data_IF_643460476959
#
_entry.id   IF_643460476959
#
_cell.length_a   1.000
_cell.length_b   1.000
_cell.length_c   1.000
_cell.angle_alpha   90.00
_cell.angle_beta   90.00
_cell.angle_gamma   90.00
#
_symmetry.space_group_name_H-M   'P 1'
#
loop_
_entity.id
_entity.type
_entity.pdbx_description
1 polymer ?
#
# COMPACT_ATOMS: atom_id res chain seq x y z
N UNK A 1 36.70 -30.51 -9.09
CA UNK A 1 37.16 -29.87 -10.44
C UNK A 1 36.07 -30.69 -11.56
N UNK A 2 35.04 -29.21 -12.38
CA UNK A 2 34.36 -29.74 -13.65
C UNK A 2 34.33 -28.36 -13.82
N UNK A 3 34.43 -28.55 -15.54
CA UNK A 3 34.68 -27.25 -16.00
C UNK A 3 33.53 -26.26 -16.39
N UNK A 4 33.50 -25.19 -16.25
CA UNK A 4 32.32 -24.23 -17.01
C UNK A 4 32.05 -24.01 -18.14
N UNK A 5 31.30 -24.46 -18.41
CA UNK A 5 30.76 -24.47 -19.81
C UNK A 5 30.70 -22.72 -20.22
N UNK A 6 30.99 -22.26 -21.12
CA UNK A 6 30.37 -21.21 -22.00
C UNK A 6 29.06 -20.99 -22.25
N UNK A 7 28.64 -19.90 -22.05
CA UNK A 7 26.96 -19.47 -22.25
C UNK A 7 27.65 -18.46 -24.12
N UNK A 8 26.74 -19.30 -24.84
CA UNK A 8 26.83 -18.60 -26.55
C UNK A 8 26.73 -16.92 -26.17
N UNK A 9 27.61 -16.11 -27.11
CA UNK A 9 27.20 -14.99 -26.80
C UNK A 9 26.19 -14.46 -28.39
N UNK A 10 25.25 -13.07 -27.47
CA UNK A 10 23.66 -12.60 -28.72
C UNK A 10 24.77 -11.87 -29.47
N UNK A 11 23.57 -12.16 -30.95
CA UNK A 11 23.98 -11.12 -32.18
C UNK A 11 24.01 -9.90 -31.69
N UNK A 12 24.83 -9.20 -32.21
CA UNK A 12 24.98 -7.88 -32.01
C UNK A 12 23.85 -7.50 -33.60
N UNK A 13 23.15 -6.74 -33.19
CA UNK A 13 21.85 -6.02 -34.29
C UNK A 13 22.60 -5.46 -34.93
N UNK A 14 23.11 -4.72 -36.27
CA UNK A 14 23.25 -3.88 -36.92
C UNK A 14 22.46 -2.84 -37.48
N UNK A 15 22.98 -1.79 -37.45
CA UNK A 15 21.84 -0.73 -37.69
C UNK A 15 20.51 -0.53 -39.07
N UNK A 16 19.69 0.26 -38.22
CA UNK A 16 18.61 0.67 -39.29
C UNK A 16 18.10 1.60 -38.99
N UNK A 17 18.39 3.13 -39.92
CA UNK A 17 18.25 4.49 -40.05
C UNK A 17 17.00 4.75 -39.34
N UNK A 18 17.27 5.65 -38.33
CA UNK A 18 16.79 7.02 -37.86
C UNK A 18 15.46 7.66 -38.66
N UNK A 19 13.90 7.00 -38.58
CA UNK A 19 13.11 7.58 -38.77
C UNK A 19 12.57 8.16 -37.84
N UNK A 20 12.56 9.76 -37.45
CA UNK A 20 12.12 11.06 -36.70
C UNK A 20 10.43 10.53 -36.79
N UNK A 21 9.49 9.41 -36.18
CA UNK A 21 8.09 9.45 -36.08
C UNK A 21 7.96 10.43 -34.77
N UNK A 22 7.65 11.67 -35.28
CA UNK A 22 7.34 12.68 -34.22
C UNK A 22 5.58 12.33 -33.81
N UNK A 23 5.38 11.53 -32.87
CA UNK A 23 4.10 10.95 -32.63
C UNK A 23 4.03 12.37 -31.61
N UNK A 24 3.17 13.58 -31.57
CA UNK A 24 2.66 14.10 -30.57
C UNK A 24 1.56 13.66 -29.77
N UNK A 25 1.72 12.33 -28.95
CA UNK A 25 1.24 12.19 -27.91
C UNK A 25 0.93 12.84 -26.80
N UNK A 26 -0.44 13.78 -26.92
CA UNK A 26 -0.35 14.34 -25.36
C UNK A 26 -0.11 13.57 -24.43
N UNK A 27 1.50 13.62 -23.64
CA UNK A 27 1.83 13.18 -22.69
C UNK A 27 0.26 14.09 -21.34
N UNK A 28 -1.12 12.87 -20.93
CA UNK A 28 -1.40 13.25 -19.84
C UNK A 28 -0.91 13.62 -18.88
N UNK A 29 -0.42 15.21 -18.02
CA UNK A 29 0.42 15.82 -17.26
C UNK A 29 0.51 14.31 -16.17
N UNK A 30 1.44 14.23 -15.97
CA UNK A 30 1.96 13.21 -14.49
C UNK A 30 0.69 13.74 -13.45
N UNK A 31 -0.04 12.98 -12.63
CA UNK A 31 -0.56 13.40 -11.67
C UNK A 31 0.36 14.06 -10.64
N UNK A 32 -0.01 15.42 -10.26
CA UNK A 32 0.83 16.43 -9.55
C UNK A 32 0.69 15.81 -8.04
N UNK A 33 2.12 15.22 -7.14
CA UNK A 33 1.91 14.57 -5.95
C UNK A 33 0.74 15.76 -5.26
N UNK A 34 0.75 15.04 -3.96
CA UNK A 34 -0.26 16.18 -3.02
C UNK A 34 0.41 16.83 -2.54
N UNK A 35 -0.49 18.20 -2.56
CA UNK A 35 1.15 18.98 -1.85
C UNK A 35 1.43 19.18 -0.06
N UNK A 36 0.65 18.04 0.14
CA UNK A 36 0.64 18.01 1.58
C UNK A 36 2.16 16.99 1.92
N UNK A 37 2.61 16.27 0.54
CA UNK A 37 3.81 15.02 0.97
C UNK A 37 5.10 15.19 0.95
N UNK A 38 5.30 16.67 0.86
CA UNK A 38 6.82 17.31 1.07
C UNK A 38 6.46 18.13 2.74
N UNK A 39 5.67 18.10 3.43
CA UNK A 39 5.12 18.10 4.58
C UNK A 39 5.40 16.94 5.87
N UNK A 40 4.46 16.15 5.18
CA UNK A 40 4.51 14.76 5.71
C UNK A 40 6.27 14.52 5.82
N UNK A 41 6.63 14.17 5.04
CA UNK A 41 8.03 13.77 4.50
C UNK A 41 9.07 14.09 6.06
N UNK A 42 9.14 15.71 6.20
CA UNK A 42 9.72 16.20 6.79
C UNK A 42 9.27 16.59 8.59
N UNK A 43 7.77 16.01 9.03
CA UNK A 43 7.34 15.93 9.87
C UNK A 43 8.67 15.12 10.80
N UNK A 44 8.45 15.68 11.93
CA UNK A 44 9.58 14.41 13.03
C UNK A 44 8.35 13.67 13.40
N UNK A 45 9.10 12.11 13.78
CA UNK A 45 8.17 11.15 14.36
C UNK A 45 7.42 11.52 15.33
N UNK A 46 5.57 11.29 15.34
CA UNK A 46 4.68 11.91 16.19
C UNK A 46 4.79 10.92 17.62
N UNK A 47 4.94 11.60 18.87
CA UNK A 47 4.99 11.31 20.15
C UNK A 47 3.36 11.18 20.43
N UNK A 48 2.17 11.40 19.50
CA UNK A 48 0.68 11.17 19.97
C UNK A 48 0.26 9.94 19.75
N UNK A 49 0.89 9.19 20.75
CA UNK A 49 0.45 7.50 20.64
C UNK A 49 -0.76 7.21 21.59
N UNK A 50 -1.72 8.60 22.04
CA UNK A 50 -2.63 8.55 22.96
C UNK A 50 -3.66 9.06 22.52
N UNK A 51 -4.88 8.98 22.76
CA UNK A 51 -6.23 9.55 22.66
C UNK A 51 -6.73 10.28 24.03
N UNK A 52 -6.29 11.44 24.16
CA UNK A 52 -6.92 12.19 25.44
C UNK A 52 -8.34 12.45 25.22
N UNK A 53 -8.86 13.59 26.16
CA UNK A 53 -9.76 14.41 26.10
C UNK A 53 -10.73 15.17 24.64
N UNK A 54 -8.88 15.80 24.19
CA UNK A 54 -9.07 16.64 23.05
C UNK A 54 -8.70 16.27 21.99
N UNK A 55 -8.60 14.61 21.91
CA UNK A 55 -8.02 14.12 20.40
C UNK A 55 -6.57 13.74 20.74
N UNK A 56 -5.39 13.61 19.70
CA UNK A 56 -4.53 12.64 20.11
C UNK A 56 -3.28 13.25 20.44
N UNK A 57 -2.66 13.02 22.36
CA UNK A 57 -1.58 12.80 23.37
C UNK A 57 -0.42 12.68 23.23
N UNK A 58 0.27 12.80 23.92
CA UNK A 58 1.61 12.16 24.27
C UNK A 58 1.17 11.03 25.43
N UNK A 59 2.32 10.31 25.68
CA UNK A 59 1.68 9.31 26.71
C UNK A 59 1.87 10.40 28.04
N UNK A 60 1.08 10.21 28.91
CA UNK A 60 0.91 10.40 30.19
C UNK A 60 2.31 10.33 30.97
N UNK A 61 3.33 10.89 31.35
CA UNK A 61 4.60 10.38 31.65
C UNK A 61 4.18 10.04 33.37
N UNK A 62 3.35 10.66 33.59
CA UNK A 62 3.35 10.52 35.40
C UNK A 62 2.51 9.49 35.71
N UNK A 63 2.09 8.57 34.56
CA UNK A 63 1.49 7.51 34.93
C UNK A 63 1.54 6.02 34.24
N UNK A 64 2.66 6.42 33.36
CA UNK A 64 3.35 5.80 33.04
C UNK A 64 3.94 5.34 34.12
N UNK A 65 3.97 3.52 34.15
CA UNK A 65 5.39 2.95 35.13
C UNK A 65 6.95 3.31 34.59
N UNK A 66 7.60 3.15 35.56
CA UNK A 66 9.18 3.31 34.79
C UNK A 66 9.23 2.94 33.19
N UNK A 67 9.83 4.01 32.54
CA UNK A 67 9.61 4.03 30.86
C UNK A 67 9.98 2.65 30.62
N UNK A 68 8.75 1.82 30.17
CA UNK A 68 8.88 0.63 29.64
C UNK A 68 10.45 0.61 29.01
N UNK A 69 11.70 -0.13 29.71
CA UNK A 69 12.63 0.33 29.41
C UNK A 69 13.03 -0.20 27.89
N UNK A 70 14.23 0.73 27.45
CA UNK A 70 14.61 0.04 26.33
C UNK A 70 15.34 -1.47 26.41
N UNK A 71 14.93 -2.18 27.62
CA UNK A 71 14.93 -3.66 27.88
C UNK A 71 14.07 -4.43 26.42
N UNK A 72 15.14 -4.65 25.46
CA UNK A 72 15.08 -5.68 24.22
C UNK A 72 14.36 -4.48 23.23
N UNK A 73 14.93 -3.71 22.76
CA UNK A 73 14.61 -2.82 21.18
C UNK A 73 15.84 -3.57 20.56
N UNK A 74 15.19 -4.39 19.66
CA UNK A 74 16.64 -6.01 19.32
C UNK A 74 17.66 -4.98 18.57
N UNK A 75 18.59 -5.45 18.76
CA UNK A 75 19.71 -4.59 17.81
C UNK A 75 19.88 -4.49 16.58
N UNK A 76 19.15 -4.05 15.84
CA UNK A 76 18.70 -3.89 14.41
C UNK A 76 20.28 -2.72 14.21
N UNK A 77 20.85 -2.80 13.04
CA UNK A 77 22.15 -2.22 12.45
C UNK A 77 22.11 -1.07 11.93
N UNK A 78 20.52 -1.72 10.83
CA UNK A 78 19.97 -0.86 9.86
C UNK A 78 18.05 -1.14 9.66
N UNK A 79 17.98 -0.01 8.97
CA UNK A 79 16.07 -0.35 9.12
C UNK A 79 15.82 -1.98 8.47
N UNK A 80 16.23 -2.33 7.30
CA UNK A 80 15.80 -3.76 7.10
C UNK A 80 15.99 -4.72 8.24
N UNK A 81 17.02 -4.45 8.70
CA UNK A 81 17.28 -5.28 10.09
C UNK A 81 16.12 -4.58 11.27
N UNK A 82 16.01 -3.82 11.44
CA UNK A 82 14.42 -2.97 12.69
C UNK A 82 13.59 -3.75 11.56
N UNK A 83 13.30 -3.55 10.41
CA UNK A 83 12.03 -4.31 9.58
C UNK A 83 11.57 -5.68 10.20
N UNK A 84 12.81 -6.31 9.86
CA UNK A 84 12.73 -7.95 10.06
C UNK A 84 12.56 -8.12 11.12
N UNK A 85 13.00 -7.27 12.32
CA UNK A 85 12.57 -7.58 13.54
C UNK A 85 11.44 -7.43 14.39
N UNK A 86 10.62 -6.14 13.74
CA UNK A 86 9.16 -5.67 13.77
C UNK A 86 8.10 -6.88 13.01
N UNK A 87 8.69 -7.34 11.51
CA UNK A 87 7.93 -8.30 11.27
C UNK A 87 8.19 -9.90 12.04
N UNK A 88 8.89 -9.91 12.63
CA UNK A 88 8.81 -11.06 13.36
C UNK A 88 8.52 -11.32 15.01
N UNK A 89 8.23 -10.06 15.03
CA UNK A 89 7.28 -9.59 16.60
C UNK A 89 5.99 -9.81 16.64
N UNK A 90 5.60 -11.01 17.48
CA UNK A 90 4.49 -11.10 17.64
C UNK A 90 3.13 -10.19 17.81
N UNK A 91 3.76 -9.77 19.28
CA UNK A 91 2.71 -9.04 20.19
C UNK A 91 2.61 -7.82 19.08
N UNK A 92 1.16 -7.66 19.24
CA UNK A 92 0.80 -6.15 18.26
C UNK A 92 1.46 -4.91 19.34
N UNK A 93 1.49 -4.90 19.99
CA UNK A 93 1.88 -3.73 20.86
C UNK A 93 2.97 -3.40 20.73
N UNK A 94 4.15 -4.39 21.13
CA UNK A 94 5.52 -4.57 21.43
C UNK A 94 5.87 -4.44 19.66
N UNK A 95 4.98 -4.67 18.66
CA UNK A 95 5.11 -4.62 17.55
C UNK A 95 5.14 -3.05 16.79
N UNK A 96 4.14 -2.67 17.42
CA UNK A 96 3.64 -1.04 16.91
C UNK A 96 5.21 -0.22 17.85
N UNK A 97 5.57 -0.64 19.18
CA UNK A 97 6.25 0.15 19.75
C UNK A 97 7.86 -0.04 19.13
N UNK A 98 8.18 -1.00 18.36
CA UNK A 98 9.36 -1.89 18.13
C UNK A 98 9.62 -0.62 16.42
N UNK A 99 8.58 -0.62 16.00
CA UNK A 99 7.80 0.32 14.57
C UNK A 99 8.39 1.91 14.95
N UNK A 100 7.85 2.34 16.00
CA UNK A 100 7.93 3.64 16.32
C UNK A 100 9.67 3.95 16.80
N UNK A 101 10.21 3.29 17.46
CA UNK A 101 11.34 3.02 17.85
C UNK A 101 12.32 3.13 16.51
N UNK A 102 12.16 1.98 15.87
CA UNK A 102 13.13 1.53 14.40
C UNK A 102 12.88 3.42 13.52
N UNK A 103 11.92 3.79 13.00
CA UNK A 103 11.69 4.95 12.36
C UNK A 103 12.48 6.09 13.32
N UNK A 104 12.13 6.26 14.55
CA UNK A 104 12.46 7.50 14.98
C UNK A 104 14.34 7.08 15.24
N UNK A 105 14.97 6.03 15.71
CA UNK A 105 16.05 6.25 15.20
C UNK A 105 16.71 6.24 13.23
N UNK A 106 15.96 5.90 12.76
CA UNK A 106 15.98 6.30 11.15
C UNK A 106 15.83 7.69 11.50
N UNK A 107 15.27 8.44 11.76
CA UNK A 107 15.19 10.23 11.40
C UNK A 107 16.24 10.21 11.89
N UNK A 108 16.68 10.04 13.37
CA UNK A 108 17.66 11.40 13.95
C UNK A 108 19.26 11.01 13.34
N UNK A 109 19.12 10.01 12.11
CA UNK A 109 20.06 9.61 11.42
C UNK A 109 21.08 8.56 11.82
N UNK A 110 20.22 7.54 12.73
CA UNK A 110 21.26 7.04 13.55
C UNK A 110 21.42 5.20 12.36
N UNK A 111 20.32 5.28 11.81
CA UNK A 111 20.45 3.95 11.03
C UNK A 111 20.52 3.87 9.19
N UNK A 112 21.61 3.16 8.80
CA UNK A 112 21.55 3.46 7.46
C UNK A 112 20.25 2.27 6.73
N UNK A 113 19.91 2.15 5.46
CA UNK A 113 18.94 1.19 5.16
C UNK A 113 19.47 -0.50 4.86
N UNK A 114 20.59 -0.55 5.02
CA UNK A 114 21.33 -2.00 4.97
C UNK A 114 20.06 -2.84 4.30
N UNK A 115 20.73 -4.38 4.76
CA UNK A 115 19.71 -5.29 3.74
C UNK A 115 19.74 -6.48 5.43
N UNK A 116 18.24 -7.05 4.88
CA UNK A 116 17.85 -8.38 5.60
C UNK A 116 17.05 -8.74 4.56
N UNK A 117 16.81 -10.11 5.49
CA UNK A 117 15.79 -11.14 4.28
C UNK A 117 14.53 -10.85 5.07
N UNK A 118 13.19 -10.72 4.46
CA UNK A 118 12.20 -10.13 5.03
C UNK A 118 11.40 -11.91 5.58
N UNK A 119 10.98 -11.86 6.70
CA UNK A 119 10.49 -13.19 6.85
C UNK A 119 9.26 -13.06 5.69
N UNK A 120 8.90 -14.74 5.92
CA UNK A 120 7.65 -15.55 4.39
C UNK A 120 6.41 -14.89 4.91
N UNK A 121 5.95 -14.46 6.71
CA UNK A 121 4.96 -13.91 6.78
C UNK A 121 5.55 -13.32 8.22
N UNK A 122 4.73 -12.31 8.47
CA UNK A 122 4.86 -11.38 10.10
C UNK A 122 4.56 -12.38 11.09
N UNK A 123 4.63 -12.51 11.59
CA UNK A 123 4.50 -13.34 13.23
C UNK A 123 3.46 -12.53 14.19
N UNK A 124 2.17 -13.31 14.35
CA UNK A 124 1.26 -13.15 14.94
C UNK A 124 0.96 -13.81 16.22
N UNK A 125 0.12 -13.36 17.08
CA UNK A 125 0.37 -13.73 18.80
C UNK A 125 -0.93 -14.88 18.08
N UNK A 126 -1.30 -15.95 19.26
CA UNK A 126 -2.61 -16.95 19.39
C UNK A 126 -3.89 -16.18 18.69
N UNK A 127 -4.39 -14.45 19.16
CA UNK A 127 -5.29 -14.62 19.41
C UNK A 127 -5.02 -13.11 17.99
N UNK A 128 -6.21 -12.69 17.06
CA UNK A 128 -7.60 -13.14 16.96
C UNK A 128 -6.85 -14.59 16.40
N UNK A 129 -8.33 -15.12 16.09
CA UNK A 129 -8.71 -16.06 15.41
C UNK A 129 -8.55 -16.26 13.86
N UNK A 130 -7.95 -16.32 13.04
CA UNK A 130 -7.69 -16.40 11.91
C UNK A 130 -8.98 -17.06 10.94
N UNK A 131 -9.65 -16.78 10.25
CA UNK A 131 -10.66 -17.24 9.31
C UNK A 131 -10.89 -16.49 8.00
N UNK A 132 -11.84 -17.14 6.80
CA UNK A 132 -12.24 -17.05 6.04
C UNK A 132 -12.54 -15.66 6.03
N UNK A 133 -12.48 -14.78 4.63
CA UNK A 133 -13.37 -13.49 4.71
C UNK A 133 -15.14 -14.12 4.53
N UNK A 134 -15.23 -15.33 4.07
CA UNK A 134 -16.88 -15.32 4.70
C UNK A 134 -17.49 -16.17 5.73
N UNK A 135 -16.49 -16.45 6.59
CA UNK A 135 -16.54 -16.87 7.80
C UNK A 135 -16.25 -15.86 8.97
N UNK A 136 -15.98 -14.69 8.85
CA UNK A 136 -15.66 -13.84 9.74
C UNK A 136 -17.60 -14.00 10.24
N UNK A 137 -17.68 -13.72 11.38
CA UNK A 137 -19.21 -13.53 12.23
C UNK A 137 -19.14 -12.09 12.15
N UNK A 138 -20.93 -11.93 11.70
CA UNK A 138 -20.98 -10.60 11.94
C UNK A 138 -21.14 -10.06 13.64
N UNK A 139 -21.39 -8.60 13.75
CA UNK A 139 -21.19 -8.40 15.37
C UNK A 139 -22.55 -8.76 16.27
N UNK A 140 -23.23 -9.43 15.67
CA UNK A 140 -24.91 -9.72 16.08
C UNK A 140 -24.77 -11.11 16.38
N UNK A 141 -23.97 -12.00 15.55
CA UNK A 141 -23.70 -13.31 15.85
C UNK A 141 -22.89 -13.62 17.15
N UNK A 142 -21.99 -12.81 17.38
CA UNK A 142 -21.42 -12.76 18.24
C UNK A 142 -21.45 -12.07 19.36
N UNK A 143 -22.63 -11.70 19.26
CA UNK A 143 -22.99 -10.61 20.82
C UNK A 143 -22.19 -9.64 21.21
N UNK A 144 -21.51 -8.97 19.90
CA UNK A 144 -20.94 -7.71 20.69
C UNK A 144 -21.07 -6.24 20.27
N UNK A 145 -21.02 -5.36 21.10
CA UNK A 145 -21.25 -3.79 20.60
C UNK A 145 -20.84 -3.33 18.65
N UNK A 146 -21.69 -2.55 18.18
CA UNK A 146 -21.27 -2.87 16.84
C UNK A 146 -19.63 -1.23 16.86
N UNK A 147 -19.79 -0.83 17.27
CA UNK A 147 -18.57 0.34 17.75
C UNK A 147 -17.62 -0.25 18.23
N UNK A 148 -17.27 -1.43 18.99
CA UNK A 148 -16.69 -2.57 19.50
C UNK A 148 -15.79 -2.74 17.89
N UNK A 149 -16.71 -3.53 17.64
CA UNK A 149 -16.51 -4.59 16.46
C UNK A 149 -15.53 -4.19 15.29
N UNK A 150 -16.26 -2.57 14.86
CA UNK A 150 -15.69 -1.97 13.82
C UNK A 150 -14.35 -1.75 14.27
N UNK A 151 -14.05 -0.93 15.48
CA UNK A 151 -12.87 -0.01 15.91
C UNK A 151 -11.90 -1.48 16.13
N UNK A 152 -12.25 -2.72 16.31
CA UNK A 152 -11.38 -4.32 16.32
C UNK A 152 -10.87 -4.43 14.88
N UNK A 153 -11.74 -4.67 13.69
CA UNK A 153 -11.66 -4.74 12.42
C UNK A 153 -10.55 -3.55 11.99
N UNK A 154 -10.76 -2.16 12.51
CA UNK A 154 -9.91 -1.57 11.82
C UNK A 154 -8.15 -1.74 12.63
N UNK A 155 -8.28 -1.89 13.83
CA UNK A 155 -6.81 -2.34 14.54
C UNK A 155 -6.39 -3.41 13.96
N UNK A 156 -7.46 -4.32 13.43
CA UNK A 156 -6.93 -5.40 12.86
C UNK A 156 -6.08 -5.06 11.28
N UNK A 157 -6.56 -3.73 10.57
CA UNK A 157 -5.98 -3.32 9.12
C UNK A 157 -5.05 -2.37 9.69
N UNK A 158 -5.18 -2.09 10.60
CA UNK A 158 -3.55 -1.13 10.91
C UNK A 158 -2.48 -1.82 11.17
N UNK A 159 -2.84 -2.96 12.49
CA UNK A 159 -1.19 -4.06 12.55
C UNK A 159 -1.38 -4.62 11.14
N UNK A 160 -1.96 -4.57 10.12
CA UNK A 160 -1.60 -5.65 9.10
C UNK A 160 -0.99 -4.19 8.17
N UNK A 161 -0.87 -3.21 8.38
CA UNK A 161 -0.41 -1.85 7.62
C UNK A 161 1.11 -2.11 8.17
N UNK A 162 0.99 -1.96 9.60
CA UNK A 162 2.60 -2.27 9.63
C UNK A 162 3.14 -3.19 8.98
N UNK A 163 2.76 -4.38 9.26
CA UNK A 163 3.51 -5.39 8.62
C UNK A 163 3.87 -4.76 6.74
N UNK A 164 2.98 -4.50 5.87
CA UNK A 164 2.96 -4.30 4.53
C UNK A 164 4.09 -3.41 4.57
N UNK A 165 4.13 -2.37 5.63
CA UNK A 165 4.73 -1.42 5.00
C UNK A 165 6.34 -2.05 5.41
N UNK A 166 6.65 -2.75 6.70
CA UNK A 166 7.62 -3.13 6.64
C UNK A 166 8.48 -4.18 5.85
N UNK A 167 7.48 -4.61 5.67
CA UNK A 167 7.76 -5.88 4.73
C UNK A 167 8.11 -5.14 3.36
N UNK A 168 7.51 -4.16 2.45
CA UNK A 168 8.23 -3.14 1.71
C UNK A 168 9.37 -2.59 1.65
N UNK A 169 9.94 -2.01 3.40
CA UNK A 169 11.32 -1.72 3.30
C UNK A 169 11.90 -3.09 3.24
N UNK A 170 11.86 -4.42 3.71
CA UNK A 170 12.77 -5.49 4.29
C UNK A 170 13.07 -5.85 2.84
N UNK A 171 12.06 -6.36 2.19
CA UNK A 171 11.62 -7.15 0.64
C UNK A 171 12.34 -6.50 -0.30
N UNK A 172 12.49 -5.74 -0.20
CA UNK A 172 13.08 -4.50 -1.61
C UNK A 172 14.32 -3.86 -1.56
N UNK A 173 14.93 -3.78 0.30
CA UNK A 173 16.19 -3.80 0.18
C UNK A 173 17.70 -3.52 -0.29
N UNK A 174 16.81 -4.97 -1.11
CA UNK A 174 18.21 -5.07 -2.47
C UNK A 174 18.21 -4.22 -3.44
N UNK A 175 16.87 -3.38 -3.88
CA UNK A 175 17.09 -2.73 -4.71
C UNK A 175 17.12 -1.27 -4.57
N UNK A 176 18.14 -1.11 -3.24
CA UNK A 176 18.08 -0.08 -2.42
C UNK A 176 19.18 1.32 -3.46
N UNK A 177 20.16 0.49 -4.54
CA UNK A 177 20.76 1.54 -5.39
C UNK A 177 19.79 1.98 -6.76
N UNK A 178 18.58 1.43 -6.87
CA UNK A 178 17.31 1.66 -8.27
C UNK A 178 16.35 2.46 -7.27
N UNK A 179 16.24 2.30 -6.32
CA UNK A 179 15.32 3.31 -5.78
C UNK A 179 15.36 4.34 -4.79
N UNK A 180 16.68 4.25 -4.11
CA UNK A 180 16.96 5.10 -3.40
C UNK A 180 16.75 5.09 -2.13
N UNK A 181 17.43 5.78 -0.92
CA UNK A 181 17.10 5.91 0.62
C UNK A 181 15.33 6.33 0.64
N UNK A 182 14.94 7.74 0.38
CA UNK A 182 13.75 7.87 -0.02
C UNK A 182 12.29 6.90 -0.11
N UNK A 183 12.36 6.07 -1.00
CA UNK A 183 11.38 4.96 -0.72
C UNK A 183 11.30 4.20 0.50
N UNK A 184 12.89 3.87 0.81
CA UNK A 184 12.69 2.98 2.44
C UNK A 184 12.16 3.70 3.36
N UNK A 185 12.88 4.78 3.37
CA UNK A 185 11.70 6.28 4.23
C UNK A 185 10.58 6.61 4.30
N UNK A 186 9.82 6.87 3.46
CA UNK A 186 8.56 6.71 3.52
C UNK A 186 7.92 5.77 3.74
N UNK A 187 8.16 4.21 3.35
CA UNK A 187 7.52 3.16 3.71
C UNK A 187 7.98 2.67 5.36
N UNK A 188 8.72 3.28 5.94
CA UNK A 188 9.12 2.86 7.44
C UNK A 188 7.72 3.88 8.25
N UNK A 189 8.08 5.29 7.42
CA UNK A 189 6.99 6.25 7.80
C UNK A 189 6.13 6.03 8.03
N UNK A 190 5.35 5.22 6.38
CA UNK A 190 4.31 4.62 6.76
C UNK A 190 3.61 3.97 7.91
N UNK A 191 4.54 2.67 7.82
CA UNK A 191 4.78 2.03 9.44
C UNK A 191 4.54 2.83 10.62
N UNK A 192 5.08 3.89 10.72
CA UNK A 192 5.58 4.60 12.04
C UNK A 192 3.43 5.15 12.09
N UNK A 193 3.11 6.23 11.23
CA UNK A 193 1.91 6.11 11.13
C UNK A 193 0.69 5.10 11.34
N UNK A 194 0.92 4.08 10.83
CA UNK A 194 -0.01 2.74 11.01
C UNK A 194 0.10 2.45 12.57
N UNK A 195 1.36 2.51 13.42
CA UNK A 195 1.53 1.90 14.77
C UNK A 195 1.04 3.05 15.67
N UNK A 196 0.88 4.47 15.50
CA UNK A 196 0.08 5.48 16.29
C UNK A 196 -1.10 4.97 15.72
N UNK A 197 -1.96 4.77 14.59
CA UNK A 197 -3.58 4.73 14.37
C UNK A 197 -3.97 3.28 15.43
N UNK A 198 -2.97 2.11 15.17
CA UNK A 198 -3.02 1.14 15.63
C UNK A 198 -2.86 1.20 17.29
N UNK A 199 -2.36 2.01 18.03
CA UNK A 199 -2.55 2.30 19.06
C UNK A 199 -3.79 3.09 19.58
N UNK A 200 -3.91 3.81 19.28
CA UNK A 200 -5.46 4.67 19.41
C UNK A 200 -6.48 4.08 19.18
N UNK A 201 -6.55 2.81 18.00
CA UNK A 201 -7.76 1.89 18.28
C UNK A 201 -7.56 0.84 19.21
N UNK A 202 -6.55 0.48 19.66
CA UNK A 202 -6.12 -0.29 21.10
C UNK A 202 -6.73 0.00 22.10
N UNK A 203 -6.17 1.38 22.35
CA UNK A 203 -6.49 1.92 23.51
C UNK A 203 -7.77 2.17 23.53
N UNK A 204 -8.89 3.02 22.49
CA UNK A 204 -10.28 2.85 22.44
C UNK A 204 -11.00 1.22 22.62
N UNK A 205 -10.72 0.36 22.50
CA UNK A 205 -11.17 -1.02 22.00
C UNK A 205 -11.22 -1.18 23.56
N UNK A 206 -10.26 -0.65 24.65
CA UNK A 206 -10.27 -1.37 25.67
C UNK A 206 -11.01 -0.45 26.56
N UNK A 207 -10.90 1.33 26.58
CA UNK A 207 -12.11 1.98 27.16
C UNK A 207 -13.15 1.66 26.76
N UNK A 208 -13.81 0.61 25.85
CA UNK A 208 -15.21 -0.06 25.74
C UNK A 208 -15.23 -1.27 25.79
N UNK A 209 -14.03 -2.00 27.16
CA UNK A 209 -13.76 -3.30 27.67
C UNK A 209 -13.60 -4.36 26.44
N UNK A 210 -12.90 -4.27 25.54
CA UNK A 210 -12.50 -5.25 24.49
C UNK A 210 -11.10 -4.84 24.47
N UNK A 211 -10.55 -6.07 24.08
CA UNK A 211 -9.11 -5.91 23.57
C UNK A 211 -8.75 -6.40 21.72
N UNK A 212 -7.96 -6.09 21.36
CA UNK A 212 -7.31 -6.86 20.37
C UNK A 212 -7.14 -7.98 20.16
N UNK A 213 -7.85 -9.15 19.20
CA UNK A 213 -7.71 -10.59 19.45
C UNK A 213 -9.52 -10.82 20.06
N UNK A 214 -9.98 -10.59 20.65
CA UNK A 214 -11.61 -10.90 20.97
C UNK A 214 -12.14 -11.26 19.82
N UNK A 215 -12.09 -11.15 18.53
CA UNK A 215 -13.01 -11.35 17.59
C UNK A 215 -11.80 -12.09 16.77
N UNK A 216 -12.61 -12.63 15.98
CA UNK A 216 -12.23 -13.74 14.52
C UNK A 216 -11.85 -12.23 13.07
N UNK A 217 -10.81 -12.50 12.38
CA UNK A 217 -10.60 -11.82 11.88
C UNK A 217 -9.86 -12.71 10.29
N UNK A 218 -9.95 -11.80 9.11
CA UNK A 218 -9.39 -12.31 7.86
C UNK A 218 -8.29 -12.03 7.64
N UNK A 219 -7.14 -12.60 6.76
CA UNK A 219 -5.89 -12.73 6.67
C UNK A 219 -5.55 -11.76 4.79
N UNK A 220 -6.70 -11.40 4.86
CA UNK A 220 -7.42 -10.47 3.31
C UNK A 220 -5.67 -9.74 2.93
N UNK A 221 -5.21 -8.80 3.59
CA UNK A 221 -4.29 -7.83 3.41
C UNK A 221 -3.09 -8.41 3.27
N UNK A 222 -2.61 -9.02 4.42
CA UNK A 222 -1.07 -10.11 3.96
C UNK A 222 -1.26 -10.65 2.16
N UNK A 223 -2.34 -11.84 2.13
CA UNK A 223 -2.49 -12.34 1.08
C UNK A 223 -2.10 -11.86 -0.09
N UNK A 224 -2.83 -10.26 -0.72
CA UNK A 224 -2.28 -9.81 -0.92
C UNK A 224 -1.14 -8.94 -1.30
N UNK A 225 -0.39 -8.87 -0.30
CA UNK A 225 0.62 -8.48 -0.34
C UNK A 225 1.96 -9.76 -0.56
N UNK A 226 1.41 -10.71 -0.62
CA UNK A 226 2.42 -11.86 -0.64
C UNK A 226 2.07 -11.95 -2.20
N UNK A 227 1.20 -12.07 -2.74
CA UNK A 227 1.17 -12.05 -4.56
C UNK A 227 2.03 -10.99 -5.11
N UNK A 228 2.26 -10.10 -4.38
CA UNK A 228 2.97 -9.20 -5.07
C UNK A 228 4.90 -8.71 -4.56
N UNK A 229 4.99 -10.03 -3.62
CA UNK A 229 6.50 -9.98 -3.07
C UNK A 229 7.84 -10.27 -4.07
N UNK A 230 7.52 -9.99 -4.88
CA UNK A 230 8.39 -10.27 -5.94
C UNK A 230 8.86 -9.23 -6.92
N UNK A 231 7.74 -8.23 -7.07
CA UNK A 231 7.62 -6.80 -8.05
C UNK A 231 7.57 -5.51 -7.11
N UNK A 232 8.02 -4.71 -7.33
CA UNK A 232 7.91 -3.59 -6.87
C UNK A 232 6.61 -2.60 -7.06
N UNK A 233 6.70 -2.75 -8.87
CA UNK A 233 5.61 -2.40 -9.25
C UNK A 233 4.27 -2.83 -8.86
N UNK A 234 3.97 -4.06 -8.82
CA UNK A 234 3.21 -4.19 -8.07
C UNK A 234 2.37 -3.90 -6.55
N UNK A 235 3.83 -4.45 -6.09
CA UNK A 235 3.58 -3.81 -4.43
C UNK A 235 2.83 -2.34 -4.48
N UNK A 236 3.64 -1.48 -5.23
CA UNK A 236 2.93 -0.28 -5.43
C UNK A 236 1.18 0.15 -5.48
N UNK A 237 1.10 -0.70 -7.17
CA UNK A 237 -0.36 -1.10 -7.34
C UNK A 237 -1.23 -1.59 -6.56
N UNK A 238 -0.64 -2.88 -5.87
CA UNK A 238 -1.80 -3.52 -5.21
C UNK A 238 -1.92 -3.22 -3.61
N UNK A 239 -0.88 -2.72 -3.19
CA UNK A 239 -0.76 -1.83 -1.31
C UNK A 239 -1.28 -0.51 -1.03
N UNK A 240 -0.84 0.26 -1.38
CA UNK A 240 -0.76 2.05 -1.67
C UNK A 240 -1.85 2.07 -2.25
N UNK A 241 -2.16 1.60 -3.45
CA UNK A 241 -3.05 2.08 -4.82
C UNK A 241 -4.41 1.75 -4.71
N UNK A 242 -4.88 0.42 -4.29
CA UNK A 242 -5.65 -0.30 -4.08
C UNK A 242 -6.26 -0.45 -2.42
N UNK A 243 -5.52 -1.58 -1.51
CA UNK A 243 -5.96 -1.46 -0.07
C UNK A 243 -5.97 -0.42 0.35
N UNK A 244 -4.47 0.65 0.63
CA UNK A 244 -4.45 1.89 1.79
C UNK A 244 -6.08 2.65 0.77
N UNK A 245 -5.84 2.99 -0.33
CA UNK A 245 -7.15 3.62 -1.08
C UNK A 245 -8.15 3.06 -1.03
N UNK A 246 -8.30 2.03 -0.26
CA UNK A 246 -10.12 1.75 0.46
C UNK A 246 -10.38 1.98 1.74
N UNK A 247 -9.12 2.30 2.25
CA UNK A 247 -9.16 3.27 3.69
C UNK A 247 -10.00 4.83 3.06
N UNK A 248 -9.18 5.45 2.26
CA UNK A 248 -10.09 6.72 1.86
C UNK A 248 -11.64 6.73 1.24
N UNK A 249 -11.98 5.12 0.95
CA UNK A 249 -13.72 4.89 0.40
C UNK A 249 -14.02 4.67 1.87
N UNK A 250 -13.71 4.08 2.85
CA UNK A 250 -14.61 3.29 4.02
C UNK A 250 -14.96 4.83 4.92
N UNK A 251 -13.42 5.18 5.10
CA UNK A 251 -13.06 6.65 6.79
C UNK A 251 -14.78 7.05 6.52
N UNK A 252 -15.22 7.85 5.13
CA UNK A 252 -16.13 8.88 6.15
C UNK A 252 -17.25 8.20 6.18
N UNK A 253 -17.47 6.87 5.76
CA UNK A 253 -18.80 6.22 6.20
C UNK A 253 -18.92 5.70 7.78
N UNK A 254 -17.59 5.41 7.67
CA UNK A 254 -17.61 4.82 9.13
C UNK A 254 -17.11 5.62 10.28
N UNK A 255 -17.27 6.80 10.16
CA UNK A 255 -17.40 8.32 11.03
C UNK A 255 -18.83 8.22 11.06
N UNK A 256 -19.61 8.45 10.22
CA UNK A 256 -21.19 8.99 9.92
C UNK A 256 -21.50 7.41 10.60
N UNK A 257 -21.47 6.35 10.68
CA UNK A 257 -22.17 5.43 11.57
C UNK A 257 -21.60 5.61 13.16
N UNK A 258 -20.33 5.94 13.38
CA UNK A 258 -20.54 6.08 14.96
C UNK A 258 -20.77 7.00 15.35
N UNK A 259 -20.92 8.45 15.04
CA UNK A 259 -21.50 9.21 15.34
C UNK A 259 -22.97 8.93 15.64
N UNK A 260 -24.32 8.01 14.35
CA UNK A 260 -25.23 7.53 14.47
C UNK A 260 -25.50 6.51 15.69
N UNK A 261 -24.22 6.40 16.10
CA UNK A 261 -24.20 5.31 17.40
C UNK A 261 -24.31 6.21 18.67
N UNK A 262 -23.86 7.60 18.55
CA UNK A 262 -23.78 8.73 19.54
C UNK A 262 -22.34 8.11 20.18
N UNK A 263 -21.02 7.52 19.26
CA UNK A 263 -19.63 7.34 19.74
C UNK A 263 -19.28 8.80 19.01
N UNK A 264 -18.62 9.71 19.56
CA UNK A 264 -18.42 10.71 19.06
C UNK A 264 -16.79 10.50 19.12
N UNK A 265 -16.43 9.89 20.23
CA UNK A 265 -15.35 9.70 20.49
C UNK A 265 -14.29 8.60 19.31
N UNK A 266 -15.13 7.46 19.25
CA UNK A 266 -14.54 6.54 18.23
C UNK A 266 -14.64 7.09 17.00
N UNK A 267 -15.56 8.15 16.60
CA UNK A 267 -15.44 8.67 15.12
C UNK A 267 -14.93 9.98 15.10
N UNK A 268 -14.04 10.87 16.15
CA UNK A 268 -13.23 11.47 15.75
C UNK A 268 -11.60 10.38 15.83
N UNK A 269 -11.50 9.69 16.25
CA UNK A 269 -10.31 8.79 15.93
C UNK A 269 -10.63 8.46 14.68
N UNK A 270 -11.52 7.48 14.23
CA UNK A 270 -11.44 6.81 12.81
C UNK A 270 -11.30 8.12 11.76
N UNK A 271 -12.39 9.45 11.81
CA UNK A 271 -12.00 10.32 11.29
C UNK A 271 -10.56 11.52 11.07
N UNK A 272 -9.28 10.83 12.41
CA UNK A 272 -8.18 11.61 12.57
C UNK A 272 -7.32 10.50 11.85
N UNK A 273 -7.48 9.30 11.68
CA UNK A 273 -6.87 7.88 11.10
C UNK A 273 -6.97 8.29 9.15
N UNK A 274 -8.51 8.64 8.62
CA UNK A 274 -9.01 8.66 7.76
C UNK A 274 -8.40 10.23 7.09
N UNK A 275 -8.11 11.15 7.95
CA UNK A 275 -7.13 12.34 7.05
C UNK A 275 -5.35 11.96 6.82
N UNK A 276 -5.25 11.03 7.99
CA UNK A 276 -3.34 11.09 7.51
C UNK A 276 -3.45 9.74 7.21
N UNK A 277 -4.36 9.03 6.41
CA UNK A 277 -4.09 7.93 5.07
C UNK A 277 -4.23 8.32 3.69
N UNK A 278 -4.61 9.54 3.68
CA UNK A 278 -4.12 10.17 2.13
C UNK A 278 -2.39 10.37 2.02
N UNK A 279 -1.97 10.64 2.82
CA UNK A 279 -0.49 10.83 2.91
C UNK A 279 0.32 9.45 2.35
N UNK A 280 0.06 8.48 2.62
CA UNK A 280 0.03 6.68 2.67
C UNK A 280 -0.53 6.50 1.03
N UNK A 281 -1.33 6.68 0.57
CA UNK A 281 -1.88 6.61 -1.17
C UNK A 281 -1.15 7.67 -1.87
N UNK A 282 -1.04 8.85 -1.33
CA UNK A 282 -0.01 10.11 -2.35
C UNK A 282 1.71 9.31 -2.64
N UNK A 283 1.74 8.54 -1.67
CA UNK A 283 3.37 8.39 -1.32
C UNK A 283 3.39 6.95 -2.03
N UNK A 284 2.47 6.29 -2.15
CA UNK A 284 2.22 5.28 -3.31
C UNK A 284 2.18 5.51 -4.49
N UNK A 285 1.29 6.22 -4.49
CA UNK A 285 1.36 7.33 -6.35
C UNK A 285 2.64 7.53 -6.84
N UNK A 286 3.29 8.39 -6.29
CA UNK A 286 4.36 8.78 -5.88
C UNK A 286 5.78 7.67 -6.95
N UNK A 287 6.21 6.87 -5.71
CA UNK A 287 6.72 5.38 -6.02
C UNK A 287 6.05 4.91 -7.07
N UNK A 288 5.22 4.31 -7.23
CA UNK A 288 4.40 4.05 -8.88
C UNK A 288 4.50 4.40 -9.90
N UNK A 289 4.40 5.86 -9.67
CA UNK A 289 4.59 6.82 -11.16
C UNK A 289 6.55 6.52 -11.37
N UNK A 290 7.25 6.59 -10.03
CA UNK A 290 8.60 6.38 -10.33
C UNK A 290 9.15 5.34 -10.85
N UNK A 291 8.68 3.69 -10.53
CA UNK A 291 8.91 2.82 -10.90
C UNK A 291 8.47 2.94 -12.40
N UNK A 292 7.25 3.28 -12.90
CA UNK A 292 6.57 2.77 -14.23
C UNK A 292 7.86 4.01 -15.02
N UNK A 293 8.49 5.30 -14.67
CA UNK A 293 9.04 5.83 -15.23
C UNK A 293 10.66 5.16 -15.51
N UNK A 294 10.92 4.22 -14.40
CA UNK A 294 12.29 3.58 -14.54
C UNK A 294 11.99 2.61 -15.26
N UNK A 295 11.11 1.81 -15.69
CA UNK A 295 10.74 0.59 -16.27
C UNK A 295 10.07 1.14 -18.02
N UNK A 296 9.86 3.04 -18.22
CA UNK A 296 9.64 3.38 -19.11
C UNK A 296 8.24 2.86 -19.46
N UNK A 297 7.36 2.28 -18.52
CA UNK A 297 5.97 1.97 -18.41
C UNK A 297 5.01 3.38 -18.71
N UNK A 298 3.65 3.12 -19.39
CA UNK A 298 2.56 4.15 -19.39
C UNK A 298 1.96 3.58 -17.56
N UNK A 299 1.74 4.84 -16.60
CA UNK A 299 1.17 4.39 -15.18
C UNK A 299 -0.16 3.57 -15.54
N UNK A 300 -1.18 4.31 -16.33
CA UNK A 300 -2.32 4.06 -16.18
C UNK A 300 -2.77 2.82 -16.85
N UNK A 301 -1.76 2.06 -17.75
CA UNK A 301 -1.92 0.69 -18.45
C UNK A 301 -1.32 0.14 -17.69
N UNK A 302 -0.03 0.07 -16.89
CA UNK A 302 0.89 -0.45 -16.02
C UNK A 302 -0.26 -1.09 -14.79
N UNK A 303 -0.97 -0.15 -13.89
CA UNK A 303 -1.77 -0.26 -12.90
C UNK A 303 -2.83 -1.20 -13.19
N UNK A 304 -3.52 -1.34 -14.57
CA UNK A 304 -4.77 -2.06 -14.93
C UNK A 304 -3.85 -3.34 -15.25
N UNK A 305 -3.09 -3.42 -16.09
CA UNK A 305 -2.63 -4.92 -16.24
C UNK A 305 -1.68 -5.94 -15.00
N UNK A 306 -1.24 -4.98 -13.70
CA UNK A 306 -0.62 -5.58 -12.63
C UNK A 306 -2.03 -5.69 -11.93
N UNK A 307 -3.20 -4.59 -11.40
CA UNK A 307 -4.35 -5.51 -10.92
C UNK A 307 -5.36 -6.29 -11.44
N UNK A 308 -5.02 -6.79 -12.91
CA UNK A 308 -5.28 -7.82 -13.30
C UNK A 308 -4.82 -9.16 -13.55
N UNK A 309 -3.32 -8.78 -13.23
CA UNK A 309 -2.53 -10.25 -13.32
C UNK A 309 -2.11 -10.29 -12.00
N UNK A 310 -2.38 -9.73 -10.77
CA UNK A 310 -2.36 -10.47 -9.76
C UNK A 310 -4.09 -10.54 -9.09
N UNK A 311 -4.88 -10.66 -9.66
CA UNK A 311 -6.48 -10.89 -9.51
C UNK A 311 -6.92 -10.24 -8.57
N UNK A 312 -6.57 -9.04 -8.45
CA UNK A 312 -7.25 -7.87 -7.51
C UNK A 312 -8.46 -7.10 -7.48
N UNK A 313 -9.35 -7.38 -6.93
CA UNK A 313 -10.31 -6.68 -7.00
C UNK A 313 -10.80 -5.21 -6.74
N UNK A 314 -11.24 -4.18 -7.39
CA UNK A 314 -11.76 -3.31 -7.34
C UNK A 314 -13.38 -3.22 -7.44
N UNK A 315 -13.76 -2.66 -6.04
CA UNK A 315 -14.97 -2.50 -6.19
C UNK A 315 -15.62 -1.25 -5.62
N UNK A 316 -16.15 -0.08 -6.22
CA UNK A 316 -17.04 0.76 -5.39
C UNK A 316 -18.20 0.22 -4.31
N UNK A 317 -18.51 1.29 -3.45
CA UNK A 317 -18.33 3.17 -4.03
C UNK A 317 -16.92 3.33 -3.87
N UNK A 318 -16.12 4.29 -4.65
CA UNK A 318 -15.31 5.19 -4.62
C UNK A 318 -15.66 6.57 -4.05
N UNK A 319 -14.55 7.30 -2.95
CA UNK A 319 -14.52 8.15 -2.61
C UNK A 319 -13.84 9.20 -3.92
N UNK A 320 -14.21 9.42 -4.20
CA UNK A 320 -13.58 10.31 -5.57
C UNK A 320 -12.76 11.57 -5.22
N UNK A 321 -13.80 12.08 -4.63
CA UNK A 321 -12.86 13.69 -3.71
C UNK A 321 -11.70 12.87 -3.25
N UNK A 322 -11.66 12.07 -2.26
CA UNK A 322 -10.32 11.80 -1.39
C UNK A 322 -9.13 10.87 -2.49
N UNK A 323 -9.59 10.10 -3.38
CA UNK A 323 -8.78 9.84 -4.94
C UNK A 323 -8.04 10.90 -5.64
N UNK A 324 -8.86 11.43 -5.96
CA UNK A 324 -8.23 12.64 -6.68
C UNK A 324 -7.09 13.86 -5.96
N UNK A 325 -7.62 13.74 -4.55
CA UNK A 325 -6.70 13.97 -3.49
C UNK A 325 -5.55 13.60 -3.64
N UNK A 326 -5.55 12.26 -3.50
CA UNK A 326 -4.04 11.71 -3.29
C UNK A 326 -3.62 11.56 -4.41
N UNK A 327 -4.08 12.01 -5.70
CA UNK A 327 -3.59 11.93 -7.37
C UNK A 327 -3.78 10.84 -8.25
N UNK A 328 -4.86 9.99 -7.11
CA UNK A 328 -5.15 9.03 -8.35
C UNK A 328 -5.99 9.05 -9.37
N UNK A 329 -5.72 9.24 -10.89
CA UNK A 329 -6.67 9.05 -11.81
C UNK A 329 -7.70 8.42 -12.23
N UNK A 330 -9.07 8.84 -11.98
CA UNK A 330 -10.49 7.84 -11.83
C UNK A 330 -10.46 6.90 -13.09
N UNK A 331 -9.47 7.10 -14.18
CA UNK A 331 -9.30 5.86 -15.43
C UNK A 331 -8.76 4.81 -15.05
N UNK A 332 -8.18 4.36 -13.92
CA UNK A 332 -7.09 4.00 -13.96
C UNK A 332 -8.28 2.48 -13.05
N UNK A 333 -8.81 3.54 -11.88
CA UNK A 333 -9.94 2.23 -11.28
C UNK A 333 -11.39 2.28 -11.22
N UNK A 334 -11.85 3.17 -12.17
CA UNK A 334 -13.37 3.33 -12.68
C UNK A 334 -13.79 2.69 -14.28
N UNK A 335 -14.28 1.36 -14.04
CA UNK A 335 -14.38 0.56 -15.55
C UNK A 335 -15.61 1.11 -16.16
N UNK A 336 -16.11 2.85 -15.70
CA UNK A 336 -17.37 3.34 -16.43
C UNK A 336 -16.59 4.67 -17.04
N UNK A 337 -15.19 4.88 -16.28
CA UNK A 337 -14.75 5.91 -17.56
C UNK A 337 -13.91 5.76 -18.02
N UNK A 338 -13.61 4.56 -18.37
CA UNK A 338 -12.41 3.88 -19.43
C UNK A 338 -12.92 4.54 -21.14
N UNK A 339 -11.97 5.27 -21.43
CA UNK A 339 -11.92 5.57 -22.80
C UNK A 339 -12.40 4.09 -23.58
N UNK A 340 -13.11 4.01 -24.51
CA UNK A 340 -13.62 3.69 -25.55
C UNK A 340 -12.07 2.83 -25.74
N UNK A 341 -11.28 1.86 -26.27
CA UNK A 341 -10.07 1.45 -27.26
C UNK A 341 -11.07 1.63 -28.53
N UNK A 342 -10.79 2.89 -29.01
CA UNK A 342 -11.04 2.46 -30.57
C UNK A 342 -11.14 1.40 -31.00
N UNK A 343 -11.43 0.43 -31.13
CA UNK A 343 -11.18 -0.90 -31.72
C UNK A 343 -10.44 -0.40 -33.01
N UNK A 344 -9.28 -0.65 -33.13
CA UNK A 344 -8.66 -0.37 -34.68
C UNK A 344 -8.96 -1.58 -35.43
N UNK A 345 -9.45 -3.02 -34.67
CA UNK A 345 -9.81 -4.07 -35.32
C UNK A 345 -10.65 -3.30 -36.33
N UNK A 346 -11.27 -2.38 -36.79
CA UNK A 346 -12.47 -1.95 -37.38
C UNK A 346 -11.28 -0.94 -38.76
N UNK A 347 -10.40 -0.07 -38.34
CA UNK A 347 -9.05 0.16 -39.41
C UNK A 347 -8.31 -1.26 -40.29
N UNK A 348 -7.97 -2.27 -39.44
CA UNK A 348 -7.52 -3.37 -39.80
C UNK A 348 -8.32 -4.24 -40.61
N UNK A 349 -9.39 -4.66 -40.40
CA UNK A 349 -10.26 -5.50 -40.33
C UNK A 349 -10.45 -4.47 -42.20
N UNK A 350 -10.64 -3.04 -42.18
CA UNK A 350 -11.08 -2.57 -43.35
C UNK A 350 -9.93 -2.32 -44.25
N UNK A 351 -8.51 -2.12 -43.97
CA UNK A 351 -7.11 -2.71 -44.78
C UNK A 351 -7.68 -4.01 -44.94
N UNK A 352 -7.45 -4.94 -44.49
CA UNK A 352 -7.57 -6.59 -45.05
C UNK A 352 -8.62 -6.60 -45.98
N UNK A 353 -9.55 -6.13 -46.02
CA UNK A 353 -11.03 -6.51 -47.08
C UNK A 353 -10.37 -5.49 -47.68
N UNK A 354 -9.79 -4.39 -47.84
CA UNK A 354 -9.41 -3.63 -49.23
C UNK A 354 -8.07 -4.45 -49.88
N UNK A 355 -7.37 -4.78 -49.44
CA UNK A 355 -5.87 -6.00 -50.12
C UNK A 355 -6.76 -7.16 -50.61
N UNK A 356 -7.55 -7.88 -50.07
CA UNK A 356 -8.27 -8.98 -50.47
C UNK A 356 -9.18 -8.99 -51.62
N UNK A 357 -10.17 -7.38 -51.94
CA UNK A 357 -10.69 -7.23 -52.94
C UNK A 357 -9.55 -6.48 -53.94
N UNK A 358 -8.03 -5.80 -54.04
CA UNK A 358 -7.47 -5.92 -54.54
C UNK A 358 -7.13 -6.95 -55.39
N UNK A 359 -6.42 -8.09 -54.69
CA UNK A 359 -6.08 -9.36 -54.82
C UNK A 359 -7.05 -10.25 -55.65
N UNK A 360 -8.38 -9.97 -55.97
CA UNK A 360 -9.42 -10.87 -56.45
C UNK A 360 -9.63 -9.98 -58.10
N UNK A 361 -9.61 -8.35 -57.55
CA UNK A 361 -9.58 -7.49 -58.96
C UNK A 361 -8.17 -8.60 -60.28
N UNK A 362 -6.94 -8.05 -59.07
CA UNK A 362 -5.66 -8.70 -59.96
C UNK A 362 -5.70 -10.63 -60.65
N UNK A 363 -6.38 -11.05 -59.85
CA UNK A 363 -6.94 -11.75 -60.39
C UNK A 363 -7.90 -12.55 -61.09
N UNK A 364 -8.73 -11.58 -61.57
CA UNK A 364 -9.75 -11.55 -62.22
C UNK A 364 -9.29 -10.78 -64.07
N UNK A 365 -8.66 -9.87 -63.66
CA UNK A 365 -7.40 -9.43 -64.80
C UNK A 365 -6.84 -10.09 -65.48
N UNK A 366 -6.03 -11.32 -64.77
CA UNK A 366 -5.06 -12.08 -65.03
C UNK A 366 -5.96 -13.66 -65.95
N UNK A 367 -7.05 -13.69 -66.14
CA UNK A 367 -7.25 -14.86 -66.15
C UNK A 367 -8.27 -15.07 -67.40
#
# INVERSE_FOLDING_TARGET
>A
MVPLGRLPALPLARGSTRRRLLAAGAFAASPLPWPGLHTWRRAPPSDLRSWGPNGPCAPNTDKAGPPEAAAGVGHGSSLAEMGALVLSTADPLAKAHLTHAAFSRWAAGGLPVGLARAPDHPARPEKPLAVTQKEVPTHKAMGVPLNAYMLHNLAHVELNAIDLAWDTVVRFSPLRDTLGDGFFADFARVADDESRHFRWYSQRLAELGFRYGDMPVHNLLWRECAKSASDVSARMAVIPLVQEARGLDAGPRLVQKLIGFADHRSADIVAKVAEEELAHVSVGLYWFLKVCEMMGRVPGAAFRDLIKEHDVVMRGPFNYQSRDEAGIPREWYDEALKPEVASNLSEVHDRLACVVEMEKENASLNG
#
